data_IF_267236052430
#
_entry.id   IF_267236052430
#
_cell.length_a   1.000
_cell.length_b   1.000
_cell.length_c   1.000
_cell.angle_alpha   90.00
_cell.angle_beta   90.00
_cell.angle_gamma   90.00
#
_symmetry.space_group_name_H-M   'P 1'
#
loop_
_entity.id
_entity.type
_entity.pdbx_description
1 polymer ?
#
# COMPACT_ATOMS: atom_id res chain seq x y z
N UNK A 1 -3.52 5.98 -25.85
CA UNK A 1 -3.49 5.85 -24.51
C UNK A 1 -2.21 7.24 -23.79
N UNK A 2 -2.85 7.46 -22.46
CA UNK A 2 -1.30 8.34 -21.91
C UNK A 2 -0.88 7.37 -21.09
N UNK A 3 -0.06 7.62 -20.61
CA UNK A 3 1.30 6.48 -19.72
C UNK A 3 0.31 5.73 -18.64
N UNK A 4 -0.72 6.81 -17.61
CA UNK A 4 -1.14 6.64 -17.00
C UNK A 4 -2.03 5.63 -17.02
N UNK A 5 -2.45 5.90 -18.13
CA UNK A 5 -3.69 4.17 -19.04
C UNK A 5 -3.10 3.17 -19.12
N UNK A 6 -1.88 3.19 -19.53
CA UNK A 6 -0.91 1.98 -20.16
C UNK A 6 -1.10 1.52 -18.59
N UNK A 7 -0.52 2.12 -17.67
CA UNK A 7 -0.39 1.51 -16.39
C UNK A 7 -0.98 0.61 -16.19
N UNK A 8 -2.27 1.82 -16.05
CA UNK A 8 -3.58 0.96 -15.26
C UNK A 8 -3.69 -0.66 -15.89
N UNK A 9 -4.10 -0.25 -17.40
CA UNK A 9 -4.40 -1.11 -18.71
C UNK A 9 -3.22 -2.83 -17.93
N UNK A 10 -2.07 -2.42 -17.68
CA UNK A 10 -1.26 -3.15 -17.68
C UNK A 10 -1.15 -3.96 -15.98
N UNK A 11 -1.85 -3.22 -14.95
CA UNK A 11 -1.79 -3.75 -13.49
C UNK A 11 -3.33 -4.54 -13.77
N UNK A 12 -4.33 -4.27 -14.36
CA UNK A 12 -5.91 -4.85 -14.79
C UNK A 12 -5.23 -6.42 -15.36
N UNK A 13 -4.30 -6.23 -16.39
CA UNK A 13 -3.52 -7.86 -16.98
C UNK A 13 -3.06 -8.91 -16.04
N UNK A 14 -2.82 -7.99 -14.86
CA UNK A 14 -1.89 -9.33 -13.49
C UNK A 14 -3.24 -9.41 -12.60
N UNK A 15 -4.73 -9.23 -12.56
CA UNK A 15 -5.44 -9.39 -11.63
C UNK A 15 -5.36 -10.82 -11.65
N UNK A 16 -5.41 -11.65 -10.48
CA UNK A 16 -5.47 -13.04 -10.25
C UNK A 16 -4.29 -13.32 -9.93
N UNK A 17 -3.33 -12.82 -10.22
CA UNK A 17 -1.81 -13.41 -9.93
C UNK A 17 -1.58 -13.28 -8.47
N UNK A 18 -0.87 -14.26 -7.85
CA UNK A 18 -0.20 -15.14 -6.55
C UNK A 18 0.42 -13.21 -5.77
N UNK A 19 0.10 -13.22 -4.37
CA UNK A 19 0.73 -12.44 -3.69
C UNK A 19 2.06 -12.84 -3.10
N UNK A 20 3.18 -12.61 -3.00
CA UNK A 20 4.22 -13.53 -2.39
C UNK A 20 5.61 -12.26 -2.02
N UNK A 21 6.31 -12.46 -0.78
CA UNK A 21 7.10 -11.54 -0.88
C UNK A 21 8.44 -11.69 -1.87
N UNK A 22 8.96 -11.16 -2.17
CA UNK A 22 9.88 -11.47 -3.73
C UNK A 22 10.11 -10.31 -4.54
N UNK A 23 11.60 -10.08 -4.38
CA UNK A 23 11.94 -9.58 -5.60
C UNK A 23 11.67 -9.74 -7.06
N UNK A 24 11.25 -8.93 -7.93
CA UNK A 24 10.91 -8.86 -9.03
C UNK A 24 12.10 -8.41 -10.28
N UNK A 25 12.46 -9.03 -10.89
CA UNK A 25 12.86 -8.48 -12.27
C UNK A 25 12.22 -7.63 -13.13
N UNK A 26 12.02 -6.48 -12.63
CA UNK A 26 11.58 -4.91 -13.28
C UNK A 26 12.27 -5.29 -14.95
N UNK A 27 12.99 -5.53 -15.77
CA UNK A 27 13.29 -5.50 -17.23
C UNK A 27 12.61 -6.74 -17.47
N UNK A 28 11.99 -7.83 -16.83
CA UNK A 28 11.79 -9.20 -17.25
C UNK A 28 9.97 -8.70 -17.63
N UNK A 29 9.42 -7.99 -19.12
CA UNK A 29 8.11 -8.19 -19.55
C UNK A 29 7.08 -9.44 -19.43
N UNK A 30 8.08 -10.20 -19.37
CA UNK A 30 7.12 -11.66 -19.62
C UNK A 30 6.81 -12.31 -17.86
N UNK A 31 7.42 -10.75 -16.75
CA UNK A 31 6.84 -12.34 -15.48
C UNK A 31 5.82 -12.10 -14.90
N UNK A 32 5.64 -13.05 -14.67
CA UNK A 32 4.05 -13.60 -14.24
C UNK A 32 3.30 -13.39 -12.92
N UNK A 33 3.85 -12.78 -12.22
CA UNK A 33 3.64 -13.53 -10.60
C UNK A 33 5.13 -14.07 -10.14
N UNK A 34 4.91 -14.44 -8.37
CA UNK A 34 4.49 -13.60 -7.52
C UNK A 34 4.99 -12.13 -7.70
N UNK A 35 4.02 -11.20 -6.45
CA UNK A 35 4.06 -9.89 -6.14
C UNK A 35 3.76 -9.74 -4.58
N UNK A 36 4.86 -8.73 -4.64
CA UNK A 36 4.46 -7.61 -3.61
C UNK A 36 4.22 -6.54 -4.35
N UNK A 37 3.47 -5.64 -3.05
CA UNK A 37 2.99 -4.32 -3.59
C UNK A 37 3.84 -3.20 -3.72
N UNK A 38 5.08 -3.31 -3.49
CA UNK A 38 5.80 -1.98 -4.43
C UNK A 38 7.01 -2.46 -5.28
N UNK A 39 7.23 -3.75 -5.79
CA UNK A 39 7.59 -4.75 -6.53
C UNK A 39 6.85 -4.53 -7.65
N UNK A 40 5.34 -4.59 -7.57
CA UNK A 40 4.63 -5.12 -8.74
C UNK A 40 4.18 -3.67 -9.11
N UNK A 41 4.89 -2.44 -7.90
CA UNK A 41 4.32 -1.25 -8.54
C UNK A 41 5.53 -0.82 -9.75
N UNK A 42 6.69 -0.98 -8.86
CA UNK A 42 8.21 -0.93 -9.70
C UNK A 42 7.86 -1.65 -10.73
N UNK A 43 7.52 -2.11 -11.14
CA UNK A 43 7.77 -3.08 -12.30
C UNK A 43 6.59 -2.44 -13.29
N UNK A 44 5.30 -2.10 -12.64
CA UNK A 44 4.67 -1.33 -13.75
C UNK A 44 5.17 -0.31 -14.26
N UNK A 45 6.03 0.69 -13.84
CA UNK A 45 6.53 1.63 -13.81
C UNK A 45 7.75 1.68 -15.00
N UNK A 46 8.29 0.63 -14.70
CA UNK A 46 9.76 0.28 -15.66
C UNK A 46 9.31 0.13 -16.69
N UNK A 47 8.07 -0.64 -17.06
CA UNK A 47 7.15 -1.56 -18.17
C UNK A 47 6.61 -0.26 -18.61
N UNK A 48 6.50 0.40 -18.50
CA UNK A 48 5.84 1.51 -18.92
C UNK A 48 6.56 3.06 -19.44
N UNK A 49 7.46 3.32 -18.70
CA UNK A 49 8.50 4.74 -18.49
C UNK A 49 10.07 4.35 -18.59
N UNK A 50 10.23 3.03 -18.43
CA UNK A 50 11.76 2.40 -18.72
C UNK A 50 12.66 2.97 -17.90
N UNK A 51 12.19 3.46 -15.85
CA UNK A 51 12.52 4.06 -15.20
C UNK A 51 12.67 2.97 -13.92
N UNK A 52 13.43 3.25 -13.26
CA UNK A 52 13.40 2.52 -11.76
C UNK A 52 12.83 3.58 -10.79
N UNK A 53 11.98 3.68 -10.40
CA UNK A 53 10.95 3.89 -9.23
C UNK A 53 10.73 3.44 -8.36
N UNK A 54 10.97 3.69 -6.68
CA UNK A 54 10.59 3.10 -5.73
C UNK A 54 11.75 2.11 -5.34
N UNK A 55 12.64 2.32 -6.15
CA UNK A 55 13.44 1.43 -5.76
C UNK A 55 14.91 1.34 -4.08
N UNK A 56 15.58 0.68 -3.85
CA UNK A 56 16.25 0.95 -2.82
C UNK A 56 17.56 1.61 -3.69
N UNK A 57 18.05 1.77 -5.04
CA UNK A 57 18.71 2.14 -5.91
C UNK A 57 18.55 2.34 -7.19
N UNK A 58 17.94 3.50 -7.67
CA UNK A 58 17.19 4.16 -8.48
C UNK A 58 17.85 3.73 -10.22
N UNK A 59 19.55 3.70 -9.62
CA UNK A 59 20.27 2.99 -10.98
C UNK A 59 20.70 1.87 -11.01
N UNK A 60 20.39 1.14 -10.22
CA UNK A 60 20.79 -0.51 -9.74
C UNK A 60 20.51 -1.16 -11.23
N UNK A 61 20.83 -2.63 -11.16
CA UNK A 61 20.78 -3.71 -11.79
C UNK A 61 19.04 -3.22 -12.13
N UNK A 62 18.07 -3.51 -12.75
CA UNK A 62 16.71 -3.60 -12.84
C UNK A 62 15.93 -4.91 -13.18
N UNK A 63 17.29 -6.11 -12.96
CA UNK A 63 16.56 -7.47 -12.61
C UNK A 63 16.95 -7.92 -10.96
N UNK A 64 17.65 -6.92 -10.42
CA UNK A 64 17.89 -7.40 -9.32
C UNK A 64 17.98 -6.56 -8.15
N UNK A 65 17.54 -5.01 -8.42
CA UNK A 65 17.48 -3.90 -7.39
C UNK A 65 15.47 -4.44 -6.76
N UNK A 66 16.05 -4.08 -5.54
CA UNK A 66 14.67 -4.22 -4.74
C UNK A 66 13.93 -2.86 -4.53
N UNK A 67 12.50 -3.44 -4.81
CA UNK A 67 11.60 -2.14 -4.39
C UNK A 67 11.14 -2.32 -3.17
N UNK A 68 10.70 -1.00 -2.51
CA UNK A 68 10.54 -0.66 -1.10
C UNK A 68 9.18 0.24 -1.08
N UNK A 69 8.22 0.00 -0.34
CA UNK A 69 7.20 1.35 0.39
C UNK A 69 8.11 2.31 0.57
N UNK A 70 9.36 2.37 1.69
CA UNK A 70 10.04 3.29 1.73
C UNK A 70 10.81 4.28 0.96
N UNK A 71 11.21 3.34 -0.28
CA UNK A 71 12.23 3.95 -1.22
C UNK A 71 11.07 4.78 -2.26
N UNK A 72 10.28 4.10 -2.47
CA UNK A 72 8.70 4.78 -2.68
C UNK A 72 8.83 6.42 -2.14
N UNK A 73 8.77 6.15 -1.04
CA UNK A 73 8.38 7.42 0.08
C UNK A 73 9.61 8.29 -0.03
N UNK A 74 10.87 7.99 -0.57
CA UNK A 74 11.91 8.63 -0.89
C UNK A 74 12.23 9.27 -1.94
N UNK A 75 11.45 8.47 -3.20
CA UNK A 75 11.62 8.95 -4.44
C UNK A 75 10.14 9.86 -4.98
N UNK A 76 9.00 9.34 -4.21
CA UNK A 76 7.84 10.38 -4.19
C UNK A 76 8.74 12.12 -3.31
N UNK A 77 9.27 12.03 -2.66
CA UNK A 77 10.10 13.78 -1.97
C UNK A 77 10.68 13.83 -2.78
N UNK A 78 11.72 12.99 -3.37
CA UNK A 78 13.03 13.64 -4.41
C UNK A 78 12.63 13.89 -6.14
N UNK A 79 12.05 12.87 -6.83
CA UNK A 79 12.02 12.90 -8.04
C UNK A 79 10.32 12.59 -8.52
N UNK A 80 9.20 12.37 -7.03
CA UNK A 80 8.06 12.82 -7.45
C UNK A 80 7.22 13.64 -8.10
N UNK A 81 5.61 13.86 -8.73
CA UNK A 81 5.22 15.39 -8.22
C UNK A 81 4.01 14.71 -6.95
N UNK A 82 4.28 14.85 -6.21
CA UNK A 82 3.65 14.86 -5.15
C UNK A 82 2.54 15.75 -5.39
N UNK A 83 1.33 14.59 -4.74
CA UNK A 83 0.30 15.75 -5.25
C UNK A 83 -1.08 15.20 -3.80
N UNK A 84 -2.04 15.85 -3.48
CA UNK A 84 -3.04 15.65 -2.51
C UNK A 84 -3.59 14.24 -3.00
N UNK A 85 -3.54 12.95 -2.22
CA UNK A 85 -4.27 11.80 -2.48
C UNK A 85 -5.21 11.87 -3.07
N UNK A 86 -6.51 12.57 -3.28
CA UNK A 86 -7.81 13.14 -3.43
C UNK A 86 -7.52 13.12 -5.53
N UNK A 87 -6.38 14.34 -5.59
CA UNK A 87 -5.86 14.30 -6.93
C UNK A 87 -5.62 12.62 -7.45
N UNK A 88 -4.45 12.56 -7.21
CA UNK A 88 -3.79 11.03 -7.18
C UNK A 88 -5.15 10.32 -7.32
N UNK A 89 -6.24 10.02 -6.82
CA UNK A 89 -7.47 9.87 -6.78
C UNK A 89 -8.46 9.65 -7.68
N UNK A 90 -8.26 10.81 -8.14
CA UNK A 90 -9.02 11.06 -9.47
C UNK A 90 -8.40 11.28 -10.63
N UNK A 91 -7.31 10.62 -10.92
CA UNK A 91 -6.72 10.67 -12.09
C UNK A 91 -5.92 8.86 -12.29
N UNK A 92 -6.49 8.88 -13.57
CA UNK A 92 -6.34 7.14 -13.91
C UNK A 92 -4.68 7.18 -13.70
N UNK A 93 -4.13 5.70 -13.33
CA UNK A 93 -3.05 5.72 -13.18
C UNK A 93 -1.99 6.52 -12.42
N UNK A 94 -2.73 7.53 -11.07
CA UNK A 94 -2.09 8.22 -10.05
C UNK A 94 -2.09 7.24 -9.30
N UNK A 95 -0.96 7.12 -7.99
CA UNK A 95 -0.70 6.48 -7.53
C UNK A 95 -0.98 6.86 -5.82
N UNK A 96 -1.51 6.00 -5.50
CA UNK A 96 -1.73 6.32 -3.53
C UNK A 96 -0.73 5.37 -2.73
N UNK A 97 -0.02 6.31 -2.32
CA UNK A 97 1.27 5.60 -1.41
C UNK A 97 0.72 6.01 0.14
N UNK A 98 0.57 4.87 0.91
CA UNK A 98 0.66 4.46 2.77
C UNK A 98 2.76 4.60 3.28
N UNK A 99 2.99 5.03 4.20
CA UNK A 99 4.14 4.97 4.44
C UNK A 99 4.44 3.78 5.26
N UNK A 100 5.81 3.01 5.45
CA UNK A 100 6.00 2.23 6.28
C UNK A 100 5.61 3.23 7.81
N UNK A 101 4.68 2.45 8.88
CA UNK A 101 5.31 3.27 9.87
C UNK A 101 6.26 3.11 10.87
N UNK A 102 7.15 2.88 10.45
CA UNK A 102 8.84 2.52 11.18
C UNK A 102 9.95 2.17 10.20
N UNK A 103 10.92 1.92 10.35
CA UNK A 103 12.45 1.53 10.10
C UNK A 103 11.94 -0.38 10.06
N UNK A 104 12.25 -0.48 8.53
CA UNK A 104 11.88 -2.13 8.66
C UNK A 104 10.56 -2.49 8.40
N UNK A 105 9.23 -1.34 8.29
CA UNK A 105 8.47 -2.17 8.32
C UNK A 105 7.70 -1.52 6.85
N UNK A 106 6.16 -2.27 6.43
CA UNK A 106 6.04 -2.27 4.84
C UNK A 106 4.74 -1.51 5.04
N UNK A 107 4.28 -0.45 4.65
CA UNK A 107 3.54 0.32 3.80
C UNK A 107 2.72 -0.36 3.01
N UNK A 108 1.97 0.51 1.91
CA UNK A 108 0.99 -0.04 0.94
C UNK A 108 0.89 1.19 -0.20
N UNK A 109 1.08 0.10 -1.49
CA UNK A 109 1.36 0.99 -2.26
C UNK A 109 0.13 0.79 -3.41
N UNK A 110 -0.93 1.36 -4.44
CA UNK A 110 -1.53 1.24 -5.04
C UNK A 110 -1.48 1.91 -6.48
N UNK A 111 -1.96 1.32 -7.69
CA UNK A 111 -2.44 2.33 -9.11
C UNK A 111 -3.95 2.16 -8.98
N UNK A 112 -4.34 4.02 -9.11
CA UNK A 112 -5.52 4.15 -8.90
C UNK A 112 -6.49 4.01 -10.91
N UNK A 113 -7.96 4.41 -10.94
CA UNK A 113 -8.65 4.21 -11.72
C UNK A 113 -9.04 5.18 -12.23
N UNK A 114 -8.95 6.12 -11.21
CA UNK A 114 -9.53 7.44 -11.40
C UNK A 114 -10.95 7.85 -11.13
N UNK A 115 -11.35 6.80 -10.52
CA UNK A 115 -13.01 6.79 -10.23
C UNK A 115 -13.16 6.34 -8.91
N UNK A 116 -12.33 6.39 -8.55
CA UNK A 116 -12.15 6.12 -6.48
C UNK A 116 -11.60 4.03 -6.63
N UNK A 117 -11.61 3.66 -7.13
CA UNK A 117 -11.07 2.14 -7.11
C UNK A 117 -9.80 2.20 -7.54
N UNK A 118 -8.98 0.77 -7.42
CA UNK A 118 -7.69 0.85 -7.61
C UNK A 118 -7.74 -0.53 -8.19
N UNK A 119 -6.19 -0.85 -8.23
CA UNK A 119 -5.26 -2.36 -8.65
C UNK A 119 -4.40 -2.63 -7.88
N UNK A 120 -3.88 -3.31 -6.98
CA UNK A 120 -2.96 -3.58 -6.44
C UNK A 120 -2.98 -5.31 -6.18
N UNK A 121 -1.38 -5.16 -5.41
CA UNK A 121 -1.14 -6.28 -5.15
C UNK A 121 -1.44 -6.32 -3.48
N UNK A 122 -2.66 -6.92 -2.99
CA UNK A 122 -3.26 -6.88 -1.88
C UNK A 122 -2.10 -7.13 -0.62
N UNK A 123 -1.77 -8.74 -0.76
CA UNK A 123 -1.62 -9.55 0.43
C UNK A 123 -1.65 -11.01 -0.15
N UNK A 124 -1.50 -12.16 0.90
CA UNK A 124 -1.39 -13.61 0.54
C UNK A 124 -2.74 -13.73 0.30
N UNK A 125 -3.67 -13.47 1.06
CA UNK A 125 -5.04 -13.66 1.20
C UNK A 125 -6.15 -13.67 -0.06
N UNK A 126 -5.25 -12.63 -1.08
CA UNK A 126 -5.64 -11.73 -2.23
C UNK A 126 -5.53 -11.75 -3.68
N UNK A 127 -4.11 -11.82 -3.41
CA UNK A 127 -2.98 -12.01 -4.66
C UNK A 127 -3.13 -10.47 -5.56
N UNK A 128 -3.22 -10.31 -6.74
CA UNK A 128 -3.36 -9.08 -7.02
C UNK A 128 -4.91 -8.94 -7.72
N UNK A 129 -5.31 -7.94 -7.18
CA UNK A 129 -7.11 -7.64 -7.42
C UNK A 129 -7.49 -5.99 -7.58
N UNK A 130 -8.70 -5.58 -7.95
CA UNK A 130 -9.21 -4.87 -7.62
C UNK A 130 -9.79 -4.39 -5.97
N UNK A 131 -9.53 -3.13 -6.21
CA UNK A 131 -9.63 -1.94 -4.70
C UNK A 131 -10.59 -1.22 -4.56
N UNK A 132 -10.44 -0.19 -3.32
CA UNK A 132 -11.13 0.85 -3.45
C UNK A 132 -10.24 1.61 -2.59
N UNK A 133 -9.91 3.34 -3.29
CA UNK A 133 -8.97 4.23 -2.05
C UNK A 133 -10.49 4.60 -0.63
N UNK A 134 -11.66 4.82 -0.78
CA UNK A 134 -12.65 4.94 -0.03
C UNK A 134 -12.48 4.24 0.93
N UNK A 135 -12.36 4.37 2.11
CA UNK A 135 -12.50 4.13 3.95
C UNK A 135 -10.64 3.65 4.16
N UNK A 136 -9.94 4.33 3.36
CA UNK A 136 -8.54 3.71 3.68
C UNK A 136 -7.71 4.79 3.90
N UNK A 137 -6.39 4.92 4.91
CA UNK A 137 -5.60 5.84 5.34
C UNK A 137 -4.44 5.93 4.07
N UNK A 138 -4.59 6.85 3.42
CA UNK A 138 -3.17 7.51 2.34
C UNK A 138 -2.30 8.40 3.03
N UNK A 139 -1.25 8.44 2.92
CA UNK A 139 -0.49 9.63 2.64
C UNK A 139 -0.11 10.49 2.13
N UNK A 140 -0.36 9.90 0.48
CA UNK A 140 0.24 10.82 0.04
C UNK A 140 -0.10 9.95 -1.79
N UNK A 141 -1.12 11.19 -2.64
CA UNK A 141 -0.55 11.03 -4.25
C UNK A 141 0.57 10.65 -4.90
N UNK A 142 1.02 10.08 -5.98
CA UNK A 142 2.26 10.46 -6.44
C UNK A 142 1.60 10.85 -7.80
N UNK A 143 2.30 11.18 -8.76
CA UNK A 143 1.76 11.49 -10.55
C UNK A 143 3.62 11.52 -10.44
N UNK A 144 4.09 10.13 -11.17
CA UNK A 144 5.33 10.47 -11.43
C UNK A 144 5.71 11.24 -13.00
N UNK A 145 7.34 11.80 -13.15
CA UNK A 145 7.69 12.57 -13.64
C UNK A 145 8.13 11.98 -14.86
N UNK A 146 7.68 12.45 -16.03
CA UNK A 146 7.77 12.63 -17.16
C UNK A 146 6.61 11.39 -18.08
N UNK A 147 5.57 11.27 -16.98
CA UNK A 147 4.16 10.24 -17.28
C UNK A 147 3.63 11.08 -18.07
N UNK A 148 3.17 10.83 -18.85
CA UNK A 148 1.45 11.66 -19.39
C UNK A 148 0.09 10.93 -18.82
N UNK A 149 -0.34 12.22 -17.92
CA UNK A 149 -2.09 11.62 -17.59
C UNK A 149 -2.99 12.52 -18.62
N UNK A 150 -4.14 11.85 -18.18
CA UNK A 150 -5.26 12.18 -18.91
C UNK A 150 -5.89 13.33 -17.67
N UNK A 151 -6.99 14.51 -17.94
CA UNK A 151 -7.77 15.13 -16.89
C UNK A 151 -7.57 14.47 -15.75
N UNK A 152 -7.84 14.82 -14.82
CA UNK A 152 -8.26 14.80 -12.93
C UNK A 152 -9.54 14.43 -13.49
N UNK A 153 -10.32 13.62 -12.77
CA UNK A 153 -11.45 13.30 -13.09
C UNK A 153 -12.07 14.60 -12.08
N UNK A 154 -13.61 14.89 -12.18
CA UNK A 154 -14.28 15.57 -11.40
C UNK A 154 -13.92 15.14 -9.84
N UNK A 155 -14.40 16.33 -8.61
CA UNK A 155 -14.02 15.82 -7.13
C UNK A 155 -15.14 14.36 -7.20
N UNK A 156 -14.52 13.50 -6.45
CA UNK A 156 -15.05 12.35 -6.02
C UNK A 156 -15.23 12.29 -4.64
N UNK A 157 -16.13 12.20 -4.26
CA UNK A 157 -16.76 11.52 -3.25
C UNK A 157 -16.18 10.61 -2.45
N UNK A 158 -14.69 10.37 -1.73
CA UNK A 158 -14.39 9.46 -1.18
C UNK A 158 -14.35 9.84 0.24
N UNK A 159 -15.00 8.87 1.08
CA UNK A 159 -14.57 8.77 2.54
C UNK A 159 -13.51 8.52 3.43
N UNK A 160 -13.53 9.42 4.15
CA UNK A 160 -12.09 8.67 5.03
C UNK A 160 -12.75 7.61 5.94
N UNK A 161 -11.43 6.83 6.90
CA UNK A 161 -11.66 5.56 7.61
C UNK A 161 -12.83 6.21 8.63
N UNK A 162 -13.66 6.06 8.95
CA UNK A 162 -14.83 5.59 9.95
C UNK A 162 -13.82 5.69 11.21
N UNK A 163 -13.08 3.80 11.47
CA UNK A 163 -12.78 3.54 12.56
C UNK A 163 -11.30 2.81 11.82
N UNK A 164 -10.17 3.97 12.28
CA UNK A 164 -8.97 3.29 11.98
C UNK A 164 -7.86 3.45 13.42
N UNK A 165 -6.97 2.37 13.58
CA UNK A 165 -6.42 2.42 14.54
C UNK A 165 -4.75 2.28 14.24
N UNK A 166 -4.10 3.18 13.91
CA UNK A 166 -2.57 3.14 13.58
C UNK A 166 -1.42 4.27 14.56
N UNK A 167 -0.24 4.28 14.37
CA UNK A 167 0.20 4.93 15.37
C UNK A 167 -0.07 6.86 14.26
N UNK A 168 -0.02 7.48 15.78
CA UNK A 168 -0.22 9.06 15.72
C UNK A 168 -1.67 9.22 14.97
N UNK A 169 -2.78 8.20 15.10
CA UNK A 169 -3.90 8.47 14.28
C UNK A 169 -4.67 9.29 15.22
N UNK A 170 -5.58 10.65 15.58
CA UNK A 170 -6.43 11.10 16.32
C UNK A 170 -7.45 10.35 17.16
N UNK A 171 -7.85 10.65 18.00
CA UNK A 171 -9.16 10.05 18.44
C UNK A 171 -9.45 8.26 18.71
N UNK A 172 -8.06 7.77 19.17
CA UNK A 172 -8.17 6.18 19.10
C UNK A 172 -8.48 5.88 20.57
N UNK A 173 -9.93 5.41 20.93
CA UNK A 173 -10.10 4.84 21.85
C UNK A 173 -9.24 3.71 22.69
N UNK A 174 -8.68 4.01 24.16
CA UNK A 174 -8.05 3.16 24.63
C UNK A 174 -8.31 2.21 25.22
N UNK A 175 -9.64 2.16 24.96
CA UNK A 175 -10.41 0.80 25.67
C UNK A 175 -10.64 0.16 24.02
N UNK A 176 -10.68 0.03 22.94
CA UNK A 176 -10.28 -0.30 21.73
C UNK A 176 -9.25 -0.86 21.43
N UNK A 177 -7.89 0.35 21.65
CA UNK A 177 -6.63 -0.28 21.60
C UNK A 177 -6.43 -1.76 22.76
N UNK A 178 -6.81 -1.58 23.88
CA UNK A 178 -6.70 -2.75 24.70
C UNK A 178 -7.16 -3.86 24.49
N UNK A 179 -8.35 -4.04 23.47
CA UNK A 179 -9.00 -5.38 22.99
C UNK A 179 -8.01 -5.93 21.91
N UNK A 180 -7.76 -4.69 21.06
CA UNK A 180 -6.59 -4.98 19.95
C UNK A 180 -5.42 -5.82 20.94
N UNK A 181 -5.05 -5.07 21.98
CA UNK A 181 -3.89 -5.56 22.49
C UNK A 181 -3.81 -7.24 22.81
N UNK A 182 -5.03 -7.37 23.58
CA UNK A 182 -5.62 -8.18 24.18
C UNK A 182 -5.68 -9.52 22.69
N UNK A 183 -6.39 -9.23 22.08
CA UNK A 183 -6.59 -10.35 20.94
C UNK A 183 -5.36 -10.58 20.21
N UNK A 184 -3.94 -9.87 20.38
CA UNK A 184 -3.09 -9.99 19.89
C UNK A 184 -2.46 -11.08 20.41
N UNK A 185 -2.34 -10.82 21.93
CA UNK A 185 -1.64 -11.41 22.85
C UNK A 185 -2.17 -12.66 23.16
N UNK A 186 -3.60 -13.08 22.85
CA UNK A 186 -4.04 -14.36 22.92
C UNK A 186 -3.99 -15.34 21.91
N UNK A 187 -3.36 -14.36 20.54
CA UNK A 187 -3.04 -14.94 19.12
C UNK A 187 -1.47 -15.23 19.42
N UNK A 188 -0.78 -15.30 20.21
CA UNK A 188 0.84 -15.60 20.63
C UNK A 188 1.33 -14.64 19.95
N UNK A 189 0.86 -13.09 19.43
CA UNK A 189 1.99 -11.99 19.15
C UNK A 189 1.99 -11.01 20.50
N UNK A 190 3.33 -10.47 20.35
CA UNK A 190 3.59 -9.34 21.54
C UNK A 190 3.69 -8.08 21.05
N UNK A 191 1.84 -7.48 21.31
CA UNK A 191 1.94 -6.28 21.23
C UNK A 191 2.53 -5.08 21.85
N UNK A 192 3.14 -5.96 23.32
CA UNK A 192 4.12 -4.83 24.37
C UNK A 192 2.56 -4.93 25.63
N UNK A 193 2.49 -4.04 26.69
CA UNK A 193 1.83 -3.67 28.05
C UNK A 193 0.00 -3.89 27.12
N UNK A 194 -0.73 -4.06 28.25
CA UNK A 194 -1.93 -3.50 27.88
C UNK A 194 -2.99 -2.67 28.58
N UNK A 195 -1.95 -1.81 28.10
CA UNK A 195 -1.97 -0.16 28.53
C UNK A 195 -3.13 0.91 27.59
N UNK A 196 -3.54 0.41 26.82
CA UNK A 196 -4.20 1.40 25.75
C UNK A 196 -3.48 2.14 24.97
N UNK A 197 -2.31 2.32 24.65
CA UNK A 197 -1.20 2.43 23.78
C UNK A 197 -0.77 1.97 22.19
N UNK A 198 -1.18 2.60 21.53
CA UNK A 198 -0.88 1.98 20.23
C UNK A 198 0.55 2.65 19.67
N UNK A 199 1.37 2.39 20.02
CA UNK A 199 2.57 2.04 20.09
C UNK A 199 3.76 1.52 19.19
N UNK A 200 5.04 1.43 18.77
CA UNK A 200 5.33 0.42 18.03
C UNK A 200 5.37 -0.94 17.97
N UNK A 201 5.29 -1.36 18.97
CA UNK A 201 4.85 -2.72 19.57
C UNK A 201 3.72 -3.44 19.41
N UNK A 202 2.87 -2.82 19.78
CA UNK A 202 1.41 -3.15 18.99
C UNK A 202 1.69 -2.82 17.74
N UNK A 203 2.18 -1.68 16.61
CA UNK A 203 2.02 -1.69 15.66
C UNK A 203 2.98 -2.91 14.80
N UNK A 204 4.00 -3.56 15.43
CA UNK A 204 4.82 -4.64 15.21
C UNK A 204 4.25 -5.75 14.90
N UNK A 205 3.36 -5.81 16.30
CA UNK A 205 2.35 -6.86 16.32
C UNK A 205 1.44 -7.04 15.60
N UNK A 206 0.78 -6.14 14.96
CA UNK A 206 -0.41 -5.84 14.34
C UNK A 206 -0.15 -6.39 13.04
N UNK A 207 1.28 -6.06 12.46
CA UNK A 207 2.02 -6.47 11.26
C UNK A 207 2.03 -7.53 11.01
N UNK A 208 3.16 -8.73 11.86
CA UNK A 208 2.98 -9.80 12.23
C UNK A 208 1.69 -11.03 12.44
N UNK A 209 0.59 -10.06 13.07
CA UNK A 209 -0.36 -10.99 12.52
C UNK A 209 -1.37 -11.06 11.09
N UNK A 210 -0.72 -9.66 10.47
CA UNK A 210 -1.35 -9.36 9.45
C UNK A 210 -0.91 -10.66 8.11
N UNK A 211 0.46 -10.34 8.94
CA UNK A 211 0.94 -11.42 7.61
C UNK A 211 0.68 -12.52 7.56
N UNK A 212 0.35 -13.08 8.88
CA UNK A 212 -0.13 -14.63 8.86
C UNK A 212 -1.64 -15.10 8.14
N UNK A 213 -2.43 -13.75 8.60
CA UNK A 213 -3.85 -13.69 7.93
C UNK A 213 -3.62 -13.33 6.72
N UNK A 214 -2.52 -13.25 5.92
CA UNK A 214 -2.48 -12.75 4.43
C UNK A 214 -3.21 -11.53 4.22
N UNK A 215 -3.21 -10.27 4.91
CA UNK A 215 -3.71 -9.48 5.07
C UNK A 215 -2.80 -8.25 4.37
N UNK A 216 -2.97 -6.92 4.05
CA UNK A 216 -2.07 -5.42 3.89
C UNK A 216 -1.23 -5.86 5.31
N UNK A 217 -0.17 -5.71 5.07
CA UNK A 217 0.94 -5.78 6.55
C UNK A 217 1.59 -4.43 6.59
N UNK A 218 0.54 -3.35 6.89
CA UNK A 218 0.72 -2.09 7.43
C UNK A 218 0.53 -1.86 8.65
N UNK A 219 0.56 -2.51 9.39
CA UNK A 219 0.83 -2.32 11.36
C UNK A 219 -0.85 -1.49 11.70
N UNK A 220 -1.90 -1.21 10.61
CA UNK A 220 -3.34 -0.78 11.30
C UNK A 220 -4.24 -1.27 11.22
N UNK A 221 -5.18 -1.52 12.13
CA UNK A 221 -6.34 -1.87 12.42
C UNK A 221 -7.32 -1.11 12.14
N UNK A 222 -7.65 -1.56 10.50
CA UNK A 222 -9.25 -1.03 10.16
C UNK A 222 -10.33 -2.25 10.28
N UNK A 223 -11.41 -2.46 9.50
CA UNK A 223 -12.46 -3.33 9.57
C UNK A 223 -12.04 -4.83 9.47
N UNK A 224 -11.29 -5.04 8.38
CA UNK A 224 -10.97 -6.30 7.95
C UNK A 224 -9.56 -6.66 8.91
N UNK A 225 -8.93 -6.17 9.30
CA UNK A 225 -7.95 -6.05 10.20
C UNK A 225 -8.84 -6.57 11.70
N UNK A 226 -10.16 -5.69 12.02
CA UNK A 226 -10.54 -5.72 12.99
C UNK A 226 -11.64 -7.27 13.38
N UNK A 227 -11.99 -7.38 11.72
CA UNK A 227 -12.74 -8.75 11.83
C UNK A 227 -12.08 -9.89 11.95
N UNK A 228 -10.56 -10.07 11.39
CA UNK A 228 -9.65 -11.10 11.89
C UNK A 228 -9.07 -11.36 13.28
N UNK A 229 -8.97 -10.02 13.89
CA UNK A 229 -9.12 -10.53 15.38
C UNK A 229 -9.85 -10.89 16.01
N UNK A 230 -11.23 -10.83 16.00
CA UNK A 230 -12.68 -10.57 16.01
C UNK A 230 -13.10 -10.23 17.67
N UNK A 231 -12.57 -9.01 17.21
CA UNK A 231 -13.40 -7.72 17.79
C UNK A 231 -13.82 -6.38 16.77
N UNK A 232 -14.94 -5.69 17.92
CA UNK A 232 -15.33 -4.48 17.51
C UNK A 232 -14.52 -3.44 17.00
N UNK A 233 -14.57 -2.39 16.38
CA UNK A 233 -14.47 -1.08 16.42
C UNK A 233 -15.02 0.31 16.82
#
# INVERSE_FOLDING_TARGET
MTDGEKMLKLAESRIGEKYVNVCVPKNNKNWHGPWDCAEFMSWLVYQVGGILYGCVDDNGNPATVEAYTGAWKSDSQKLGKRVPWRQAASTVGGILLRYPPGPGMMGHIVVCDGEGGTVEAMGTAYGVRRGKVSGRNWDTGVLLPNFTYGAAGGALDLAEPSQLYALGQPNMKASVIRDIQRALKELGFNPGPIDGEYNDLTVAAVAAFQATKGLIVDGQVGPQTAKRLKIEL
#
